data_IF_294823603622
#
_entry.id   IF_294823603622
#
_cell.length_a   1.000
_cell.length_b   1.000
_cell.length_c   1.000
_cell.angle_alpha   90.00
_cell.angle_beta   90.00
_cell.angle_gamma   90.00
#
_symmetry.space_group_name_H-M   'P 1'
#
loop_
_entity.id
_entity.type
_entity.pdbx_description
1 polymer ?
#
# COMPACT_ATOMS: atom_id res chain seq x y z
N UNK A 1 -3.10 -26.74 5.07
CA UNK A 1 -2.12 -26.76 4.01
C UNK A 1 -1.46 -25.57 3.33
N UNK A 2 -0.21 -24.96 3.67
CA UNK A 2 -0.23 -23.53 3.01
C UNK A 2 0.57 -23.33 1.75
N UNK A 3 0.22 -23.12 1.54
CA UNK A 3 0.08 -22.27 0.29
C UNK A 3 1.28 -22.79 -1.06
N UNK A 4 0.63 -23.96 -1.34
CA UNK A 4 1.44 -24.50 -1.83
C UNK A 4 2.01 -24.52 -3.27
N UNK A 5 1.11 -23.24 -4.17
CA UNK A 5 1.76 -22.69 -4.89
C UNK A 5 2.89 -21.37 -4.73
N UNK A 6 3.19 -21.36 -3.67
CA UNK A 6 3.95 -19.70 -3.43
C UNK A 6 5.29 -19.67 -4.13
N UNK A 7 5.72 -19.25 -5.33
CA UNK A 7 6.78 -19.66 -6.04
C UNK A 7 7.64 -18.33 -5.64
N UNK A 8 7.36 -17.09 -5.13
CA UNK A 8 8.19 -16.21 -3.93
C UNK A 8 7.19 -15.61 -3.04
N UNK A 9 8.43 -14.92 -2.13
CA UNK A 9 7.88 -14.11 -0.75
C UNK A 9 8.30 -12.81 -0.95
N UNK A 10 8.09 -12.07 -0.78
CA UNK A 10 8.06 -10.41 -0.94
C UNK A 10 8.04 -10.16 1.18
N UNK A 11 8.44 -9.23 1.56
CA UNK A 11 8.74 -8.78 3.04
C UNK A 11 8.59 -7.79 3.23
N UNK A 12 7.62 -6.92 3.52
CA UNK A 12 7.59 -5.39 3.68
C UNK A 12 7.77 -5.44 5.31
N UNK A 13 8.41 -4.87 6.09
CA UNK A 13 8.76 -4.09 7.69
C UNK A 13 9.18 -5.63 8.01
N UNK A 14 8.92 -5.84 9.72
CA UNK A 14 9.38 -6.92 10.59
C UNK A 14 8.24 -8.00 10.43
N UNK A 15 8.90 -8.94 9.91
CA UNK A 15 7.70 -10.23 10.05
C UNK A 15 7.60 -10.90 11.18
N UNK A 16 6.53 -11.57 11.85
CA UNK A 16 6.60 -11.85 13.35
C UNK A 16 5.92 -13.15 13.31
N UNK A 17 5.45 -14.30 13.20
CA UNK A 17 4.75 -15.44 13.54
C UNK A 17 4.29 -15.53 14.79
N UNK A 18 2.95 -14.73 15.51
CA UNK A 18 2.33 -14.65 17.07
C UNK A 18 1.25 -15.53 16.58
N UNK A 19 1.50 -16.86 17.61
CA UNK A 19 -0.04 -17.63 18.24
C UNK A 19 -0.51 -17.35 19.29
N UNK A 20 -2.06 -16.96 19.19
CA UNK A 20 -2.84 -16.59 20.01
C UNK A 20 -2.96 -17.43 20.87
N UNK A 21 -2.60 -16.84 22.26
CA UNK A 21 -2.64 -18.28 23.67
C UNK A 21 -3.79 -18.10 24.22
N UNK A 22 -4.58 -16.57 24.71
CA UNK A 22 -5.32 -16.52 25.29
C UNK A 22 -6.47 -16.87 24.57
N UNK A 23 -8.28 -16.86 25.24
CA UNK A 23 -9.09 -16.21 24.23
C UNK A 23 -9.41 -14.90 24.20
N UNK A 24 -8.65 -14.04 24.66
CA UNK A 24 -8.87 -12.37 24.32
C UNK A 24 -7.62 -12.21 23.45
N UNK A 25 -6.11 -12.64 22.90
CA UNK A 25 -5.85 -12.71 22.14
C UNK A 25 -6.49 -13.48 20.89
N UNK A 26 -7.34 -14.71 21.00
CA UNK A 26 -7.95 -15.39 19.84
C UNK A 26 -8.66 -14.11 19.34
N UNK A 27 -9.76 -13.38 19.83
CA UNK A 27 -10.81 -12.76 19.80
C UNK A 27 -10.23 -11.03 18.94
N UNK A 28 -8.73 -10.93 19.42
CA UNK A 28 -8.17 -9.68 19.23
C UNK A 28 -7.56 -9.74 17.43
N UNK A 29 -6.78 -10.80 17.40
CA UNK A 29 -6.87 -11.57 16.06
C UNK A 29 -7.36 -11.89 14.74
N UNK A 30 -8.77 -12.52 15.42
CA UNK A 30 -9.76 -12.49 14.82
C UNK A 30 -9.95 -11.12 14.13
N UNK A 31 -10.54 -10.61 14.63
CA UNK A 31 -10.75 -9.02 14.70
C UNK A 31 -10.12 -8.39 13.55
N UNK A 32 -8.55 -8.66 13.93
CA UNK A 32 -8.12 -7.58 13.00
C UNK A 32 -8.02 -8.16 11.45
N UNK A 33 -8.41 -9.56 11.56
CA UNK A 33 -8.25 -10.54 10.09
C UNK A 33 -9.50 -10.26 9.47
N UNK A 34 -10.60 -9.61 9.77
CA UNK A 34 -11.98 -9.04 9.36
C UNK A 34 -11.80 -7.83 8.70
N UNK A 35 -10.89 -6.70 9.76
CA UNK A 35 -10.60 -5.68 9.13
C UNK A 35 -9.77 -5.47 8.30
N UNK A 36 -8.66 -6.19 7.99
CA UNK A 36 -7.77 -6.59 6.85
C UNK A 36 -8.42 -7.03 5.76
N UNK A 37 -9.58 -7.58 5.54
CA UNK A 37 -10.56 -8.35 4.74
C UNK A 37 -11.02 -7.40 3.97
N UNK A 38 -11.78 -6.49 5.28
CA UNK A 38 -12.70 -5.21 4.78
C UNK A 38 -12.02 -4.40 4.07
N UNK A 39 -10.64 -4.04 4.22
CA UNK A 39 -9.85 -2.77 3.86
C UNK A 39 -9.28 -3.35 2.22
N UNK A 40 -9.21 -4.38 2.69
CA UNK A 40 -8.54 -5.06 0.79
C UNK A 40 -9.90 -5.19 0.00
N UNK A 41 -11.04 -5.84 0.43
CA UNK A 41 -12.19 -5.53 -0.35
C UNK A 41 -12.64 -4.07 -0.63
N UNK A 42 -12.39 -2.94 0.18
CA UNK A 42 -12.40 -1.72 -0.25
C UNK A 42 -11.73 -0.89 -1.15
N UNK A 43 -10.26 -1.58 -0.84
CA UNK A 43 -9.41 -0.94 -2.19
C UNK A 43 -10.03 -1.53 -3.30
N UNK A 44 -10.60 -2.88 -3.78
CA UNK A 44 -11.08 -3.21 -5.12
C UNK A 44 -12.31 -2.71 -5.39
N UNK A 45 -13.17 -1.95 -5.08
CA UNK A 45 -14.58 -1.25 -5.16
C UNK A 45 -14.68 -0.52 -6.32
N UNK A 46 -13.43 -0.01 -6.50
CA UNK A 46 -13.37 1.26 -7.13
C UNK A 46 -13.34 0.78 -8.89
N UNK A 47 -14.05 1.03 -10.10
CA UNK A 47 -14.15 0.41 -11.19
C UNK A 47 -12.88 0.63 -12.19
N UNK A 48 -12.05 2.19 -11.36
CA UNK A 48 -11.17 2.40 -12.19
C UNK A 48 -9.99 1.87 -12.00
N UNK A 49 -9.15 1.53 -12.73
CA UNK A 49 -7.64 0.62 -12.42
C UNK A 49 -6.54 1.09 -11.49
N UNK A 50 -6.41 2.84 -12.19
CA UNK A 50 -5.69 3.74 -11.67
C UNK A 50 -6.30 3.89 -10.26
N UNK A 51 -7.21 4.24 -9.62
CA UNK A 51 -7.88 5.31 -8.74
C UNK A 51 -7.39 3.31 -7.76
N UNK A 52 -7.11 2.46 -8.12
CA UNK A 52 -7.40 1.02 -7.05
C UNK A 52 -6.16 1.19 -7.21
N UNK A 53 -5.05 1.27 -7.78
CA UNK A 53 -3.59 1.42 -7.76
C UNK A 53 -3.05 2.20 -6.87
N UNK A 54 -3.68 3.66 -6.76
CA UNK A 54 -3.48 4.78 -6.38
C UNK A 54 -3.53 4.25 -4.63
N UNK A 55 -4.73 4.03 -4.48
CA UNK A 55 -5.55 3.31 -3.34
C UNK A 55 -4.32 2.75 -2.25
N UNK A 56 -3.97 1.42 -2.89
CA UNK A 56 -3.17 0.53 -2.66
C UNK A 56 -2.04 1.34 -2.61
N UNK A 57 -1.39 2.24 -3.06
CA UNK A 57 0.31 2.66 -2.72
C UNK A 57 -0.04 3.53 -1.45
N UNK A 58 -1.44 4.38 -1.26
CA UNK A 58 -1.24 4.87 -0.21
C UNK A 58 -1.57 4.20 0.85
N UNK A 59 -2.18 2.94 0.64
CA UNK A 59 -2.17 2.20 2.14
C UNK A 59 -1.19 1.49 2.49
N UNK A 60 -0.26 1.09 1.15
CA UNK A 60 1.22 0.65 1.75
C UNK A 60 2.03 2.00 2.45
N UNK A 61 1.66 2.84 2.02
CA UNK A 61 3.06 3.92 2.50
C UNK A 61 2.27 4.22 3.73
N UNK A 62 1.15 4.18 4.24
CA UNK A 62 1.23 4.21 5.54
C UNK A 62 1.49 3.56 6.66
N UNK A 63 1.61 2.92 6.04
CA UNK A 63 2.51 1.43 6.69
C UNK A 63 3.80 1.05 6.80
N UNK A 64 4.39 1.27 5.46
CA UNK A 64 6.16 1.20 5.77
C UNK A 64 6.26 2.10 5.15
N UNK A 65 7.77 2.36 4.81
CA UNK A 65 8.34 3.07 3.78
C UNK A 65 8.44 2.68 2.08
N UNK A 66 8.22 4.45 1.89
CA UNK A 66 8.16 4.29 0.34
C UNK A 66 8.99 3.68 -0.55
N UNK A 67 10.71 3.45 -0.10
CA UNK A 67 11.89 2.83 -0.18
C UNK A 67 11.37 1.36 -0.70
N UNK A 68 10.71 1.13 0.40
CA UNK A 68 10.82 -0.53 1.09
C UNK A 68 9.15 -1.10 -0.07
N UNK A 69 8.72 -0.47 -0.40
CA UNK A 69 7.23 -0.36 -1.42
C UNK A 69 7.71 -0.62 -2.81
N UNK A 70 8.49 0.59 -3.14
CA UNK A 70 9.51 0.21 -4.21
C UNK A 70 10.05 -0.81 -5.11
N UNK A 71 10.86 -1.73 -4.13
CA UNK A 71 11.46 -2.85 -3.63
C UNK A 71 10.62 -4.18 -4.18
N UNK A 72 8.97 -3.97 -4.50
CA UNK A 72 8.15 -5.07 -4.76
C UNK A 72 8.35 -4.78 -6.65
N UNK A 73 7.78 -5.84 -7.09
CA UNK A 73 7.80 -6.00 -8.71
C UNK A 73 6.51 -5.30 -8.31
N UNK A 74 5.78 -4.41 -9.73
CA UNK A 74 5.16 -3.79 -10.21
C UNK A 74 3.82 -5.03 -10.42
N UNK A 75 4.31 -6.26 -11.31
CA UNK A 75 3.44 -7.44 -11.15
C UNK A 75 2.49 -8.00 -9.86
N UNK A 76 3.68 -8.13 -8.43
CA UNK A 76 3.30 -8.20 -7.13
C UNK A 76 2.10 -7.44 -6.66
N UNK A 77 2.80 -6.19 -7.30
CA UNK A 77 1.38 -5.42 -6.62
C UNK A 77 0.22 -4.90 -7.60
N UNK A 78 0.08 -5.50 -8.79
CA UNK A 78 -0.89 -5.71 -9.67
C UNK A 78 -1.84 -6.86 -9.38
N UNK A 79 -1.42 -7.70 -8.91
CA UNK A 79 -1.83 -8.75 -8.60
C UNK A 79 -2.92 -8.85 -7.28
N UNK A 80 -2.60 -7.59 -6.25
CA UNK A 80 -2.73 -7.36 -4.96
C UNK A 80 -4.63 -6.95 -5.93
N UNK A 81 -4.82 -5.71 -6.18
CA UNK A 81 -6.08 -5.55 -6.67
C UNK A 81 -6.49 -5.47 -8.02
N UNK A 82 -5.84 -6.70 -8.98
CA UNK A 82 -6.57 -6.84 -10.33
C UNK A 82 -6.53 -5.90 -11.39
N UNK A 83 -4.67 -5.32 -11.59
CA UNK A 83 -4.61 -4.42 -12.88
C UNK A 83 -3.56 -5.04 -13.54
N UNK A 84 -2.96 -4.49 -14.37
CA UNK A 84 -1.68 -4.41 -15.16
C UNK A 84 -0.62 -3.94 -14.36
N UNK A 85 0.75 -4.56 -14.45
CA UNK A 85 1.53 -3.44 -13.92
C UNK A 85 2.08 -2.53 -14.25
N UNK A 86 1.58 -2.02 -15.79
CA UNK A 86 2.07 -0.67 -15.72
C UNK A 86 1.05 0.28 -15.41
N UNK A 87 -0.38 -0.31 -14.69
CA UNK A 87 -1.28 0.24 -14.03
C UNK A 87 -0.34 0.90 -12.83
N UNK A 88 0.07 0.30 -12.00
CA UNK A 88 0.74 0.63 -11.06
C UNK A 88 2.15 1.57 -11.36
N UNK A 89 2.43 1.27 -12.25
CA UNK A 89 3.90 2.33 -12.64
C UNK A 89 3.62 3.29 -13.26
N UNK A 90 2.22 3.58 -13.59
CA UNK A 90 1.59 4.76 -13.77
C UNK A 90 1.29 5.65 -12.57
N UNK A 91 0.57 4.66 -11.22
CA UNK A 91 0.31 5.29 -9.85
C UNK A 91 1.50 5.64 -9.45
N UNK A 92 2.86 4.88 -9.32
CA UNK A 92 3.97 6.03 -8.94
C UNK A 92 4.13 7.52 -9.62
N UNK A 93 4.16 7.05 -10.72
CA UNK A 93 4.34 8.35 -11.28
C UNK A 93 3.41 9.39 -11.33
N UNK A 94 2.28 9.26 -10.70
CA UNK A 94 1.48 10.08 -10.52
C UNK A 94 1.59 10.95 -8.82
N UNK A 95 1.42 9.62 -7.92
CA UNK A 95 1.92 9.68 -6.64
C UNK A 95 3.14 10.98 -6.32
N UNK A 96 4.18 10.51 -7.40
CA UNK A 96 5.81 11.02 -6.68
C UNK A 96 6.26 12.08 -7.57
N UNK A 97 5.37 12.10 -8.76
CA UNK A 97 5.58 13.58 -9.54
C UNK A 97 4.58 14.45 -9.11
N UNK A 98 3.42 14.40 -8.35
CA UNK A 98 3.11 15.14 -7.74
C UNK A 98 3.55 15.40 -5.91
N UNK A 99 4.57 14.61 -5.38
CA UNK A 99 5.17 15.12 -4.56
C UNK A 99 5.99 16.44 -4.54
N UNK A 100 6.74 16.30 -5.97
CA UNK A 100 7.62 17.32 -6.84
C UNK A 100 7.08 18.64 -7.12
N UNK A 101 5.78 18.59 -7.26
CA UNK A 101 5.16 19.39 -7.54
C UNK A 101 4.80 20.29 -6.06
N UNK A 102 4.29 19.78 -5.23
CA UNK A 102 3.60 20.30 -3.41
C UNK A 102 4.97 20.66 -3.19
N UNK A 103 6.32 20.39 -2.91
CA UNK A 103 7.54 21.05 -2.06
C UNK A 103 7.54 22.37 -3.04
N UNK A 104 7.18 22.24 -4.69
CA UNK A 104 8.07 23.67 -4.96
C UNK A 104 7.10 24.75 -4.88
N UNK A 105 5.85 24.47 -4.41
CA UNK A 105 4.27 25.38 -3.87
C UNK A 105 4.60 25.94 -2.25
N UNK A 106 5.46 25.12 -1.49
CA UNK A 106 6.03 25.42 -0.44
C UNK A 106 6.92 25.99 -0.27
N UNK A 107 7.47 25.77 -1.20
CA UNK A 107 8.86 27.12 -1.23
C UNK A 107 8.64 28.50 -1.70
N UNK A 108 7.13 28.40 -2.61
CA UNK A 108 7.07 29.60 -2.67
C UNK A 108 5.84 30.89 -1.69
N UNK A 109 4.79 29.87 -1.42
CA UNK A 109 4.32 31.03 -0.13
C UNK A 109 5.58 31.59 1.07
N UNK A 110 6.66 31.14 1.47
CA UNK A 110 7.83 31.45 1.77
C UNK A 110 8.35 32.66 1.54
N UNK A 111 8.16 33.02 0.01
CA UNK A 111 8.75 34.08 -0.25
C UNK A 111 7.87 35.28 -0.35
N UNK A 112 6.26 35.24 -0.57
CA UNK A 112 4.95 36.14 -0.82
C UNK A 112 5.04 36.44 0.12
N UNK A 113 5.30 36.60 1.59
CA UNK A 113 5.30 37.39 3.30
C UNK A 113 6.08 38.86 3.12
N UNK A 114 7.47 38.91 2.49
CA UNK A 114 8.71 39.14 2.57
C UNK A 114 8.52 40.70 1.25
N UNK A 115 7.73 41.09 1.09
CA UNK A 115 7.64 42.52 0.36
C UNK A 115 7.23 43.88 1.04
#
# INVERSE_FOLDING_TARGET
MFDIGCVKIFTLGKVEFNTPITPSDRQQAFQKRIAEIEMMQNLCQSDIPLQRSIALLEMLCDRFSVDEIRMLPNDVLAKIVGVLPNTIAMAWKQKFNLQSATDLTDSYEGLAFAT
#
